data_IF_110805187198
#
_entry.id   IF_110805187198
#
_cell.length_a   1.000
_cell.length_b   1.000
_cell.length_c   1.000
_cell.angle_alpha   90.00
_cell.angle_beta   90.00
_cell.angle_gamma   90.00
#
_symmetry.space_group_name_H-M   'P 1'
#
loop_
_entity.id
_entity.type
_entity.pdbx_description
1 polymer ?
#
# COMPACT_ATOMS: atom_id res chain seq x y z
N UNK A 1 46.42 73.67 28.46
CA UNK A 1 45.77 74.64 27.49
C UNK A 1 45.87 73.95 26.12
N UNK A 2 44.50 73.67 25.53
CA UNK A 2 44.12 73.40 23.78
C UNK A 2 43.38 72.23 23.94
N UNK A 3 42.14 72.35 23.76
CA UNK A 3 41.37 71.71 23.43
C UNK A 3 40.91 71.23 22.23
N UNK A 4 41.40 69.96 21.83
CA UNK A 4 41.19 69.39 20.58
C UNK A 4 39.68 68.31 20.57
N UNK A 5 39.05 68.94 19.93
CA UNK A 5 37.19 68.56 19.28
C UNK A 5 37.21 67.55 18.52
N UNK A 6 36.62 65.93 18.52
CA UNK A 6 36.81 64.86 18.06
C UNK A 6 35.45 64.85 17.57
N UNK A 7 35.06 65.50 15.87
CA UNK A 7 33.73 65.71 15.31
C UNK A 7 33.68 63.78 15.26
N UNK A 8 32.85 62.75 15.55
CA UNK A 8 32.09 61.36 15.24
C UNK A 8 31.59 62.01 13.97
N UNK A 9 31.73 61.18 12.75
CA UNK A 9 30.86 61.25 11.73
C UNK A 9 29.89 60.30 11.60
N UNK A 10 28.54 60.13 12.35
CA UNK A 10 27.92 59.08 12.20
C UNK A 10 27.75 58.03 10.76
N UNK A 11 28.08 57.16 10.10
CA UNK A 11 27.51 57.09 9.32
C UNK A 11 25.94 56.05 8.64
N UNK A 12 25.22 56.49 8.60
CA UNK A 12 23.88 55.97 8.65
C UNK A 12 24.26 54.84 7.48
N UNK A 13 24.25 54.09 7.30
CA UNK A 13 23.45 52.78 6.24
C UNK A 13 22.28 52.65 6.98
N UNK A 14 21.60 53.11 5.77
CA UNK A 14 20.00 52.58 5.47
C UNK A 14 20.19 51.17 4.48
N UNK A 15 19.84 50.37 5.57
CA UNK A 15 19.39 48.85 4.55
C UNK A 15 18.37 48.96 3.93
N UNK A 16 18.54 49.11 3.15
CA UNK A 16 16.96 49.17 1.87
C UNK A 16 16.62 47.57 2.23
N UNK A 17 16.05 46.98 2.98
CA UNK A 17 15.31 45.68 3.04
C UNK A 17 14.12 46.20 1.61
N UNK A 18 14.83 45.63 0.57
CA UNK A 18 13.75 45.87 -0.74
C UNK A 18 12.97 43.88 -0.47
N UNK A 19 11.46 44.53 0.38
CA UNK A 19 10.72 43.76 -0.06
C UNK A 19 10.36 43.33 -1.25
N UNK A 20 11.00 41.83 -2.04
CA UNK A 20 10.53 41.53 -3.20
C UNK A 20 9.10 41.05 -2.47
N UNK A 21 7.58 41.49 -2.73
CA UNK A 21 6.71 41.35 -2.59
C UNK A 21 5.90 40.28 -4.08
N UNK A 22 6.63 38.91 -3.51
CA UNK A 22 6.12 38.07 -4.14
C UNK A 22 4.72 38.13 -4.46
N UNK A 23 4.03 38.80 -5.49
CA UNK A 23 2.63 38.35 -6.07
C UNK A 23 2.64 36.86 -6.42
N UNK A 24 1.32 36.51 -5.81
CA UNK A 24 1.27 34.68 -5.84
C UNK A 24 0.78 34.38 -7.18
N UNK A 25 1.95 34.04 -7.83
CA UNK A 25 1.44 33.98 -9.29
C UNK A 25 0.96 32.06 -9.39
N UNK A 26 0.97 31.36 -10.15
CA UNK A 26 0.42 30.26 -10.11
C UNK A 26 1.72 29.35 -10.10
N UNK A 27 2.22 28.38 -8.81
CA UNK A 27 2.85 27.09 -8.80
C UNK A 27 4.04 27.70 -7.83
N UNK A 28 4.54 27.44 -6.93
CA UNK A 28 5.50 27.48 -6.25
C UNK A 28 6.33 26.29 -7.76
N UNK A 29 7.76 26.80 -7.69
CA UNK A 29 8.36 25.91 -8.85
C UNK A 29 9.40 25.17 -7.94
N UNK A 30 8.87 25.12 -6.57
CA UNK A 30 9.96 24.22 -5.68
C UNK A 30 10.34 22.66 -6.21
N UNK A 31 11.01 22.22 -5.09
CA UNK A 31 10.61 20.62 -4.78
C UNK A 31 9.71 19.74 -4.48
N UNK A 32 9.11 19.02 -5.43
CA UNK A 32 8.14 18.05 -4.58
C UNK A 32 8.85 16.80 -3.57
N UNK A 33 8.00 16.60 -2.64
CA UNK A 33 8.83 15.79 -1.38
C UNK A 33 7.83 14.03 -1.46
N UNK A 34 8.23 13.36 -1.64
CA UNK A 34 7.42 11.70 -1.70
C UNK A 34 7.61 10.97 -0.43
N UNK A 35 6.90 10.87 0.58
CA UNK A 35 7.17 9.88 1.72
C UNK A 35 6.47 8.59 1.92
N UNK A 36 7.40 7.72 1.71
CA UNK A 36 6.90 6.27 1.93
C UNK A 36 6.73 5.98 3.48
N UNK A 37 6.12 4.75 3.65
CA UNK A 37 5.72 4.15 5.01
C UNK A 37 7.28 3.25 4.71
N UNK A 38 7.18 2.98 3.99
CA UNK A 38 8.78 1.73 3.87
C UNK A 38 8.95 1.84 2.70
N UNK A 39 11.02 1.79 1.84
CA UNK A 39 11.37 1.41 0.89
C UNK A 39 11.14 -0.14 0.38
N UNK A 40 11.26 -0.98 1.31
CA UNK A 40 11.00 -2.47 1.43
C UNK A 40 9.92 -3.15 0.77
N UNK A 41 8.70 -2.17 1.10
CA UNK A 41 7.57 -3.17 0.23
C UNK A 41 7.62 -3.30 -0.80
N UNK A 42 7.41 -4.44 -1.45
CA UNK A 42 7.62 -4.46 -3.03
C UNK A 42 6.52 -3.72 -4.01
N UNK A 43 5.15 -3.79 -3.23
CA UNK A 43 4.39 -3.00 -4.41
C UNK A 43 4.90 -1.42 -4.54
N UNK A 44 4.77 -0.57 -2.72
CA UNK A 44 5.24 0.29 -2.91
C UNK A 44 6.54 0.70 -3.81
N UNK A 45 7.47 0.16 -3.89
CA UNK A 45 8.59 0.05 -4.52
C UNK A 45 8.56 -0.11 -6.11
N UNK A 46 7.45 -0.35 -6.60
CA UNK A 46 6.97 -0.47 -8.38
C UNK A 46 6.74 0.56 -8.39
N UNK A 47 5.75 1.26 -7.28
CA UNK A 47 4.64 2.98 -7.57
C UNK A 47 6.01 3.68 -7.39
N UNK A 48 6.87 3.67 -6.70
CA UNK A 48 8.18 4.49 -6.29
C UNK A 48 8.92 4.76 -7.43
N UNK A 49 8.89 3.49 -8.26
CA UNK A 49 9.65 3.46 -9.36
C UNK A 49 9.49 4.08 -10.95
N UNK A 50 7.77 3.68 -10.90
CA UNK A 50 7.08 4.51 -11.81
C UNK A 50 7.23 5.76 -11.79
N UNK A 51 6.49 6.21 -10.89
CA UNK A 51 6.82 7.27 -10.31
C UNK A 51 7.63 8.26 -10.30
N UNK A 52 8.68 7.74 -9.76
CA UNK A 52 9.88 8.91 -9.84
C UNK A 52 10.19 8.86 -11.70
N UNK A 53 10.14 7.78 -12.65
CA UNK A 53 10.53 7.81 -13.91
C UNK A 53 9.58 8.98 -14.48
N UNK A 54 7.99 9.14 -14.38
CA UNK A 54 7.03 10.18 -14.48
C UNK A 54 7.32 11.40 -14.33
N UNK A 55 7.76 11.84 -13.11
CA UNK A 55 8.25 13.14 -11.96
C UNK A 55 9.55 13.47 -13.24
N UNK A 56 10.59 12.60 -13.45
CA UNK A 56 11.98 12.98 -14.13
C UNK A 56 11.39 13.30 -15.90
N UNK A 57 10.55 12.77 -16.26
CA UNK A 57 9.73 12.49 -17.96
C UNK A 57 9.11 14.09 -17.51
N UNK A 58 8.53 14.23 -16.70
CA UNK A 58 7.66 15.60 -16.72
C UNK A 58 8.83 16.81 -16.35
N UNK A 59 9.91 16.82 -15.79
CA UNK A 59 10.83 17.54 -15.57
C UNK A 59 10.35 18.71 -14.18
N UNK A 60 9.87 17.74 -13.19
CA UNK A 60 9.32 18.15 -12.44
C UNK A 60 10.40 17.34 -11.06
N UNK A 61 11.26 18.10 -10.39
CA UNK A 61 12.53 18.13 -9.02
C UNK A 61 11.43 17.61 -7.85
N UNK A 62 11.92 16.69 -7.61
CA UNK A 62 11.63 15.62 -6.04
C UNK A 62 12.38 15.21 -5.33
N UNK A 63 12.30 14.82 -4.21
CA UNK A 63 13.09 13.87 -3.21
C UNK A 63 12.49 13.01 -2.44
N UNK A 64 12.35 11.69 -2.25
CA UNK A 64 12.10 10.33 -1.65
C UNK A 64 12.71 10.44 -0.16
N UNK A 65 11.58 9.88 0.41
CA UNK A 65 11.47 10.04 1.89
C UNK A 65 11.25 8.74 2.66
N UNK A 66 12.02 8.06 2.72
CA UNK A 66 12.12 6.63 3.43
C UNK A 66 11.58 6.83 4.89
N UNK A 67 10.34 6.55 5.80
CA UNK A 67 10.09 6.36 6.81
C UNK A 67 10.77 4.95 7.56
N UNK A 68 10.92 3.87 6.88
CA UNK A 68 11.47 2.80 7.40
C UNK A 68 10.41 2.14 8.54
N UNK A 69 8.81 2.31 8.27
CA UNK A 69 7.68 1.89 9.54
C UNK A 69 7.81 2.61 10.37
N UNK A 70 8.27 3.77 10.64
CA UNK A 70 7.90 4.91 11.46
C UNK A 70 7.44 5.96 11.54
N UNK A 71 6.64 6.41 12.04
CA UNK A 71 5.31 7.44 12.36
C UNK A 71 6.06 8.89 12.58
N UNK A 72 6.91 8.51 13.73
CA UNK A 72 7.84 9.46 14.27
C UNK A 72 8.53 10.45 13.04
N UNK A 73 9.43 9.61 12.86
CA UNK A 73 10.09 9.35 11.74
C UNK A 73 9.79 10.58 10.40
N UNK A 74 8.60 9.85 9.88
CA UNK A 74 7.97 10.34 8.58
C UNK A 74 7.29 11.70 8.98
N UNK A 75 7.03 11.77 10.81
CA UNK A 75 6.41 13.60 10.44
C UNK A 75 7.54 14.47 10.92
N UNK A 76 8.97 13.82 11.26
CA UNK A 76 9.93 14.85 11.62
C UNK A 76 10.43 15.03 10.54
N UNK A 77 10.54 14.16 8.74
CA UNK A 77 10.99 14.24 7.47
C UNK A 77 10.17 15.76 7.21
N UNK A 78 8.63 15.58 6.99
CA UNK A 78 7.94 15.93 6.54
C UNK A 78 8.06 17.48 7.16
N UNK A 79 7.73 17.88 8.83
CA UNK A 79 8.32 18.98 8.59
C UNK A 79 9.93 19.51 8.63
N UNK A 80 10.58 19.35 7.99
CA UNK A 80 12.24 19.26 7.45
C UNK A 80 12.09 19.59 6.06
N UNK A 81 11.07 18.99 5.11
CA UNK A 81 10.65 19.24 3.59
C UNK A 81 10.37 21.08 3.60
N UNK A 82 8.74 20.71 4.66
CA UNK A 82 8.06 22.07 4.61
C UNK A 82 9.59 22.78 4.99
N UNK A 83 10.06 23.04 5.89
CA UNK A 83 11.15 24.03 6.18
C UNK A 83 12.10 24.40 5.44
N UNK A 84 12.60 23.38 4.27
CA UNK A 84 13.59 23.09 3.36
C UNK A 84 12.68 23.71 2.73
N UNK A 85 11.51 24.13 1.63
CA UNK A 85 10.51 24.99 1.23
C UNK A 85 9.84 24.09 -0.06
N UNK A 86 9.72 22.53 0.29
CA UNK A 86 9.08 21.84 -0.71
C UNK A 86 7.05 22.74 -1.08
N UNK A 87 7.15 22.22 -2.09
CA UNK A 87 6.50 22.89 -2.78
C UNK A 87 4.97 22.00 -2.80
N UNK A 88 5.27 20.66 -2.22
CA UNK A 88 4.23 19.82 -2.36
C UNK A 88 4.27 18.41 -1.63
N UNK A 89 3.46 17.97 -1.02
CA UNK A 89 3.88 16.62 -0.50
C UNK A 89 3.10 15.43 -0.82
N UNK A 90 3.65 14.44 -1.46
CA UNK A 90 3.30 12.72 -1.42
C UNK A 90 3.30 12.12 -0.38
N UNK A 91 2.12 11.51 -0.16
CA UNK A 91 2.20 10.69 1.23
C UNK A 91 1.37 9.69 1.01
N UNK A 92 2.50 8.51 1.12
CA UNK A 92 2.23 6.85 1.81
C UNK A 92 2.20 6.81 3.32
N UNK A 93 1.36 7.33 4.07
CA UNK A 93 1.18 7.57 5.72
C UNK A 93 1.55 5.68 6.19
N UNK A 94 2.37 6.14 7.80
CA UNK A 94 2.71 5.01 8.29
C UNK A 94 2.07 4.71 9.06
N UNK A 95 1.55 5.55 9.71
CA UNK A 95 0.22 4.89 10.39
C UNK A 95 -1.23 5.14 10.13
N UNK A 96 -1.89 3.78 10.43
CA UNK A 96 -3.31 4.00 9.25
C UNK A 96 -4.16 2.81 10.81
N UNK A 97 -3.78 3.22 11.53
CA UNK A 97 -4.28 2.59 12.93
C UNK A 97 -5.61 3.72 13.38
N UNK A 98 -5.28 5.43 13.46
CA UNK A 98 -5.78 6.22 13.31
C UNK A 98 -5.74 7.55 12.59
N UNK A 99 -6.95 8.39 13.06
CA UNK A 99 -6.62 9.31 11.69
C UNK A 99 -5.86 10.47 12.19
N UNK A 100 -5.02 10.29 13.47
CA UNK A 100 -4.12 11.38 13.91
C UNK A 100 -2.80 11.59 13.19
N UNK A 101 -2.19 10.55 12.39
CA UNK A 101 -0.71 10.64 11.50
C UNK A 101 -0.87 12.08 10.35
N UNK A 102 -2.30 11.44 9.68
CA UNK A 102 -2.91 12.24 8.31
C UNK A 102 -3.20 13.16 8.70
N UNK A 103 -4.04 13.79 9.64
CA UNK A 103 -4.75 15.08 9.59
C UNK A 103 -3.22 16.19 10.82
N UNK A 104 -2.41 15.60 11.04
CA UNK A 104 -1.14 15.83 11.53
C UNK A 104 -0.60 16.65 10.40
N UNK A 105 -0.41 16.01 9.53
CA UNK A 105 0.10 15.64 7.90
C UNK A 105 -0.64 17.46 6.90
N UNK A 106 -2.02 16.88 7.62
CA UNK A 106 -2.80 18.02 6.68
C UNK A 106 -2.73 19.27 7.26
N UNK A 107 -2.69 19.23 8.57
CA UNK A 107 -2.17 20.70 9.57
C UNK A 107 -1.27 21.38 9.06
N UNK A 108 0.09 20.37 8.64
CA UNK A 108 1.61 20.82 8.65
C UNK A 108 1.01 21.33 7.26
N UNK A 109 0.97 20.74 6.48
CA UNK A 109 0.37 20.91 4.86
C UNK A 109 -0.02 22.48 4.53
N UNK A 110 -1.30 22.25 5.66
CA UNK A 110 -2.31 23.80 5.49
C UNK A 110 -2.02 25.04 6.09
N UNK A 111 -0.95 24.78 6.83
CA UNK A 111 -0.10 25.68 7.52
C UNK A 111 0.99 26.64 6.55
N UNK A 112 1.38 25.89 5.64
CA UNK A 112 2.48 26.17 4.70
C UNK A 112 1.86 26.55 3.55
N UNK A 113 0.20 26.48 3.51
CA UNK A 113 -0.29 26.42 2.06
C UNK A 113 0.28 26.20 0.98
N UNK A 114 0.57 23.99 1.22
CA UNK A 114 1.00 23.73 0.07
C UNK A 114 0.42 22.77 0.12
N UNK A 115 0.08 22.05 -1.47
CA UNK A 115 -1.14 20.90 -1.45
C UNK A 115 -0.30 19.63 -0.91
N UNK A 116 -1.25 18.67 -0.14
CA UNK A 116 -0.88 17.20 0.43
C UNK A 116 -1.76 15.90 -1.12
N UNK A 117 -0.61 15.12 -1.45
CA UNK A 117 -1.94 13.96 -2.10
C UNK A 117 -1.33 12.62 -1.45
N UNK A 118 -2.03 12.23 -0.67
CA UNK A 118 -1.75 10.68 0.24
C UNK A 118 -2.54 9.61 -1.28
N UNK A 119 -1.61 8.90 -0.60
CA UNK A 119 -1.84 7.47 -1.68
C UNK A 119 -1.81 6.08 -1.00
N UNK A 120 -2.11 5.58 -1.73
CA UNK A 120 -1.94 3.72 -1.46
C UNK A 120 -2.92 3.30 0.15
N UNK A 121 -2.21 3.89 1.33
CA UNK A 121 -2.82 3.36 2.40
C UNK A 121 -4.05 4.45 3.02
N UNK A 122 -5.10 3.70 3.09
CA UNK A 122 -6.65 4.30 3.10
C UNK A 122 -6.30 5.58 4.37
N UNK A 123 -6.61 6.59 3.90
CA UNK A 123 -7.36 8.03 4.90
C UNK A 123 -8.90 8.00 4.75
N UNK A 124 -9.16 8.33 5.98
CA UNK A 124 -10.36 8.81 5.91
C UNK A 124 -11.11 10.29 5.06
N UNK A 125 -12.18 9.83 4.68
CA UNK A 125 -12.65 11.34 4.09
C UNK A 125 -12.91 12.85 5.18
N UNK A 126 -13.16 12.42 6.00
CA UNK A 126 -13.17 13.82 6.94
C UNK A 126 -12.02 14.47 6.97
N UNK A 127 -10.75 13.73 7.00
CA UNK A 127 -9.24 14.22 6.52
C UNK A 127 -8.46 15.16 5.72
N UNK A 128 -8.98 14.06 4.40
CA UNK A 128 -8.66 14.73 3.10
C UNK A 128 -9.40 15.81 3.13
N UNK A 129 -10.97 15.69 3.21
CA UNK A 129 -11.67 16.86 3.25
C UNK A 129 -11.90 18.26 4.24
N UNK A 130 -10.60 18.23 4.81
CA UNK A 130 -10.72 19.06 5.97
C UNK A 130 -9.72 20.21 5.44
N UNK A 131 -9.21 19.84 4.40
CA UNK A 131 -8.38 21.07 3.56
C UNK A 131 -8.24 20.66 1.68
N UNK A 132 -8.82 22.29 0.90
CA UNK A 132 -9.09 22.08 -0.44
C UNK A 132 -7.79 21.64 -1.59
N UNK A 133 -7.05 21.29 -0.64
CA UNK A 133 -5.69 20.97 -1.32
C UNK A 133 -4.89 19.60 -1.09
N UNK A 134 -6.02 19.02 -0.40
CA UNK A 134 -5.38 17.57 -0.07
C UNK A 134 -6.87 16.54 -0.60
N UNK A 135 -5.86 15.54 -1.52
CA UNK A 135 -6.48 14.34 -2.01
C UNK A 135 -5.77 13.20 -2.17
N UNK A 136 -6.74 12.27 -2.09
CA UNK A 136 -6.43 10.88 -1.83
C UNK A 136 -6.84 9.89 -3.00
N UNK A 137 -5.38 9.08 -3.47
CA UNK A 137 -5.23 8.41 -4.43
C UNK A 137 -4.63 7.18 -4.34
N UNK A 138 -5.94 5.92 -4.32
CA UNK A 138 -5.87 4.34 -4.14
C UNK A 138 -6.44 3.36 -4.52
N UNK A 139 -7.30 2.30 -3.70
CA UNK A 139 -7.91 1.67 -4.56
C UNK A 139 -9.36 1.77 -3.56
N UNK A 140 -10.19 1.01 -4.22
CA UNK A 140 -11.81 0.51 -3.03
C UNK A 140 -10.94 -0.70 -2.51
N UNK A 141 -10.84 -0.18 -1.37
CA UNK A 141 -9.90 -1.55 -0.21
C UNK A 141 -10.57 -2.06 0.09
N UNK A 142 -12.07 -2.39 -0.60
CA UNK A 142 -12.66 -4.04 -0.25
C UNK A 142 -12.75 -4.68 -1.27
N UNK A 143 -12.90 -4.02 -2.50
CA UNK A 143 -12.56 -4.41 -3.64
C UNK A 143 -11.78 -5.60 -3.61
N UNK A 144 -10.74 -5.55 -3.56
CA UNK A 144 -10.01 -6.36 -3.38
C UNK A 144 -9.83 -7.92 -3.12
N UNK A 145 -10.33 -7.93 -1.49
CA UNK A 145 -10.60 -8.82 -0.57
C UNK A 145 -12.32 -9.70 -1.77
N UNK A 146 -12.84 -8.93 -1.93
CA UNK A 146 -13.92 -9.66 -2.83
C UNK A 146 -13.70 -10.60 -3.70
N UNK A 147 -12.73 -9.52 -4.83
CA UNK A 147 -12.12 -10.36 -6.01
C UNK A 147 -11.85 -11.82 -5.53
N UNK A 148 -10.69 -11.46 -4.41
CA UNK A 148 -9.73 -12.45 -3.70
C UNK A 148 -10.36 -13.72 -3.39
N UNK A 149 -11.38 -13.13 -2.70
CA UNK A 149 -12.34 -14.40 -2.42
C UNK A 149 -13.46 -15.19 -3.58
N UNK A 150 -13.57 -14.58 -4.02
CA UNK A 150 -14.21 -14.90 -5.50
C UNK A 150 -13.33 -15.85 -6.19
N UNK A 151 -12.09 -15.30 -6.31
CA UNK A 151 -11.03 -16.28 -7.45
C UNK A 151 -10.84 -17.52 -6.95
N UNK A 152 -11.26 -17.55 -5.39
CA UNK A 152 -10.56 -18.41 -4.45
C UNK A 152 -11.86 -19.85 -4.66
N UNK A 153 -12.60 -19.09 -4.49
CA UNK A 153 -14.29 -20.14 -4.56
C UNK A 153 -14.28 -21.00 -5.78
N UNK A 154 -14.33 -19.90 -6.79
CA UNK A 154 -14.20 -20.63 -8.30
C UNK A 154 -13.04 -21.51 -8.70
N UNK A 155 -11.74 -21.20 -8.00
CA UNK A 155 -10.84 -21.71 -8.49
C UNK A 155 -11.29 -23.74 -7.45
N UNK A 156 -11.78 -23.86 -6.19
CA UNK A 156 -11.78 -24.42 -5.30
C UNK A 156 -13.02 -25.43 -5.75
N UNK A 157 -13.97 -24.69 -6.56
CA UNK A 157 -15.54 -25.15 -6.89
C UNK A 157 -14.89 -26.70 -7.89
N UNK A 158 -14.25 -25.66 -8.63
CA UNK A 158 -13.23 -26.83 -9.86
C UNK A 158 -12.23 -27.85 -9.67
N UNK A 159 -11.91 -27.77 -8.30
CA UNK A 159 -10.22 -28.86 -7.93
C UNK A 159 -10.76 -29.43 -6.71
N UNK A 160 -11.68 -29.40 -5.92
CA UNK A 160 -12.13 -29.78 -4.45
C UNK A 160 -11.46 -30.39 -3.84
N UNK A 161 -11.95 -31.70 -5.14
CA UNK A 161 -11.09 -33.15 -4.83
C UNK A 161 -9.69 -33.16 -4.90
N UNK A 162 -9.17 -31.94 -5.64
CA UNK A 162 -7.39 -32.04 -5.61
C UNK A 162 -7.05 -31.70 -4.59
N UNK A 163 -7.54 -30.87 -3.72
CA UNK A 163 -7.21 -29.57 -2.66
C UNK A 163 -7.27 -30.02 -1.08
N UNK A 164 -8.45 -31.18 -1.23
CA UNK A 164 -9.12 -31.67 -0.23
C UNK A 164 -7.64 -32.66 0.18
N UNK A 165 -6.75 -32.68 0.25
CA UNK A 165 -5.44 -33.86 0.40
C UNK A 165 -5.28 -34.53 1.23
N UNK A 166 -5.86 -34.35 2.64
CA UNK A 166 -6.28 -35.31 3.20
C UNK A 166 -7.61 -36.21 3.06
N UNK A 167 -8.29 -35.76 2.83
CA UNK A 167 -9.76 -36.09 2.36
C UNK A 167 -10.64 -36.43 3.52
N UNK A 168 -10.78 -35.64 4.31
CA UNK A 168 -12.07 -35.07 5.17
C UNK A 168 -12.94 -34.73 4.72
N UNK A 169 -12.66 -34.28 3.82
CA UNK A 169 -14.04 -33.76 3.00
C UNK A 169 -14.12 -32.03 3.06
N UNK A 170 -13.44 -31.37 3.73
CA UNK A 170 -13.05 -29.99 3.86
C UNK A 170 -11.69 -29.31 3.38
N UNK A 171 -11.75 -28.02 3.21
CA UNK A 171 -10.78 -27.47 3.03
C UNK A 171 -10.18 -26.47 3.99
N UNK A 172 -9.15 -26.82 4.65
CA UNK A 172 -8.42 -26.04 5.81
C UNK A 172 -7.34 -24.86 4.92
N UNK A 173 -7.66 -23.94 5.64
CA UNK A 173 -6.78 -22.88 5.98
C UNK A 173 -6.08 -21.91 6.14
N UNK A 174 -4.74 -21.36 5.77
CA UNK A 174 -3.83 -20.18 6.70
C UNK A 174 -4.41 -18.62 6.00
N UNK A 175 -4.34 -18.00 6.45
CA UNK A 175 -4.74 -16.27 6.64
C UNK A 175 -3.38 -15.73 6.65
N UNK A 176 -3.12 -14.85 6.07
CA UNK A 176 -1.60 -13.94 6.18
C UNK A 176 -2.04 -12.76 6.51
N UNK A 177 -2.45 -12.14 7.13
CA UNK A 177 -2.56 -10.07 7.98
C UNK A 177 -1.44 -9.11 7.68
N UNK A 178 -1.58 -8.74 6.89
CA UNK A 178 -0.71 -7.62 6.72
C UNK A 178 0.26 -6.55 7.58
N UNK A 179 -1.35 -6.37 8.06
CA UNK A 179 -1.06 -5.28 9.29
C UNK A 179 -2.52 -5.12 10.33
N UNK A 180 -2.22 -4.67 11.45
CA UNK A 180 -3.48 -4.48 12.28
C UNK A 180 -3.92 -3.01 12.21
N UNK A 181 -5.42 -2.65 12.10
CA UNK A 181 -5.79 -1.33 11.95
C UNK A 181 -5.66 -0.75 10.34
N UNK A 182 -5.28 -1.34 9.63
CA UNK A 182 -5.32 -1.14 8.21
C UNK A 182 -6.46 -1.61 7.15
N UNK A 183 -6.93 -0.71 6.67
CA UNK A 183 -8.46 -0.79 6.05
C UNK A 183 -7.70 -2.22 4.91
N UNK A 184 -7.54 -2.20 4.24
CA UNK A 184 -6.79 -3.12 3.15
C UNK A 184 -6.67 -4.19 3.61
N UNK A 185 -5.83 -4.35 4.88
CA UNK A 185 -5.76 -6.03 5.58
C UNK A 185 -6.81 -6.56 6.12
N UNK A 186 -7.95 -5.30 7.00
CA UNK A 186 -9.00 -5.65 7.33
C UNK A 186 -9.83 -6.39 6.30
N UNK A 187 -10.24 -5.95 4.98
CA UNK A 187 -10.67 -5.92 4.30
C UNK A 187 -10.38 -7.29 3.38
N UNK A 188 -9.13 -7.81 2.96
CA UNK A 188 -8.49 -9.15 2.12
C UNK A 188 -9.05 -9.56 3.17
N UNK A 189 -8.64 -9.68 4.50
CA UNK A 189 -8.68 -10.91 5.51
C UNK A 189 -10.27 -11.61 5.69
N UNK A 190 -11.24 -10.15 5.52
CA UNK A 190 -12.86 -10.61 5.54
C UNK A 190 -13.47 -10.98 4.76
N UNK A 191 -13.15 -10.72 3.56
CA UNK A 191 -13.85 -11.29 2.21
C UNK A 191 -12.75 -12.02 1.39
N UNK A 192 -11.59 -12.13 1.63
CA UNK A 192 -11.08 -13.03 1.02
C UNK A 192 -11.68 -14.66 1.22
N UNK A 193 -12.28 -14.73 3.22
CA UNK A 193 -12.66 -15.76 3.00
C UNK A 193 -14.24 -16.02 2.76
N UNK A 194 -14.83 -14.32 3.38
CA UNK A 194 -16.50 -14.76 3.44
C UNK A 194 -16.98 -14.62 2.28
N UNK A 195 -16.66 -14.18 0.94
CA UNK A 195 -16.66 -14.13 -0.24
C UNK A 195 -16.42 -15.98 -1.17
N UNK A 196 -15.11 -16.00 -0.58
CA UNK A 196 -14.83 -17.81 -0.87
C UNK A 196 -16.02 -18.60 -0.49
N UNK A 197 -16.92 -19.03 0.78
CA UNK A 197 -17.64 -19.30 1.23
C UNK A 197 -18.78 -19.37 1.10
N UNK A 198 -19.16 -18.07 0.25
CA UNK A 198 -20.47 -17.75 -0.40
C UNK A 198 -20.52 -18.71 -1.42
N UNK A 199 -19.32 -18.45 -2.71
CA UNK A 199 -19.49 -19.76 -3.64
C UNK A 199 -19.21 -20.98 -3.38
N UNK A 200 -18.06 -20.98 -2.50
CA UNK A 200 -18.57 -22.47 -2.09
C UNK A 200 -19.98 -23.06 -1.65
N UNK A 201 -20.78 -22.54 -0.88
CA UNK A 201 -22.20 -22.64 -0.38
C UNK A 201 -22.89 -22.68 -1.62
N UNK A 202 -22.84 -21.61 -2.43
CA UNK A 202 -23.72 -22.04 -3.74
C UNK A 202 -23.59 -23.60 -4.72
N UNK A 203 -21.95 -23.69 -4.87
CA UNK A 203 -22.29 -25.15 -5.54
C UNK A 203 -21.90 -26.13 -4.19
N UNK A 204 -22.73 -26.13 -2.69
CA UNK A 204 -23.21 -27.16 -2.03
C UNK A 204 -21.82 -27.99 -1.52
N UNK A 205 -21.09 -27.09 -0.85
CA UNK A 205 -19.89 -27.52 -0.41
C UNK A 205 -19.14 -26.91 0.69
N UNK A 206 -19.11 -27.74 2.00
CA UNK A 206 -18.27 -27.28 3.56
C UNK A 206 -17.46 -25.79 3.07
N UNK A 207 -18.01 -24.84 3.84
CA UNK A 207 -17.08 -23.89 4.22
C UNK A 207 -15.71 -23.81 4.55
N UNK A 208 -14.73 -22.87 4.40
CA UNK A 208 -13.47 -23.21 4.80
C UNK A 208 -12.99 -23.53 6.05
N UNK A 209 -12.36 -23.75 6.85
CA UNK A 209 -12.14 -24.02 8.12
C UNK A 209 -10.67 -23.49 8.67
N UNK A 210 -10.36 -22.57 9.26
CA UNK A 210 -8.95 -22.56 9.91
C UNK A 210 -8.39 -23.15 10.33
N UNK A 211 -7.02 -23.50 9.97
CA UNK A 211 -6.02 -24.70 10.29
C UNK A 211 -5.79 -24.94 11.84
N UNK A 212 -6.28 -23.93 12.34
CA UNK A 212 -5.69 -24.08 13.88
C UNK A 212 -6.86 -23.39 14.68
N UNK A 213 -7.82 -24.47 15.06
CA UNK A 213 -9.06 -24.01 15.91
C UNK A 213 -8.61 -23.73 17.23
N UNK A 214 -7.53 -23.38 17.65
CA UNK A 214 -7.64 -22.50 18.88
C UNK A 214 -7.55 -21.06 18.91
N UNK A 215 -6.89 -20.78 17.66
CA UNK A 215 -6.84 -19.39 16.66
C UNK A 215 -8.50 -18.64 16.64
N UNK A 216 -8.94 -17.76 17.75
CA UNK A 216 -9.89 -17.31 17.45
C UNK A 216 -9.96 -16.45 16.35
N UNK A 217 -8.81 -15.53 16.06
CA UNK A 217 -8.99 -14.77 14.77
C UNK A 217 -9.11 -15.18 13.40
N UNK A 218 -8.66 -16.44 13.60
CA UNK A 218 -8.81 -16.85 12.31
C UNK A 218 -7.52 -16.26 11.12
N UNK A 219 -6.16 -15.57 11.41
CA UNK A 219 -5.55 -15.54 10.54
C UNK A 219 -3.87 -15.15 11.79
N UNK A 220 -3.25 -14.93 10.89
CA UNK A 220 -1.60 -14.77 11.33
C UNK A 220 -1.12 -13.16 10.97
N UNK A 221 -0.96 -12.36 11.85
CA UNK A 221 -0.68 -10.89 11.14
C UNK A 221 0.60 -10.72 11.56
N UNK A 222 1.86 -10.28 10.52
CA UNK A 222 2.69 -9.47 10.71
C UNK A 222 2.99 -8.26 11.58
N UNK A 223 3.78 -8.78 12.79
CA UNK A 223 3.57 -8.52 14.24
C UNK A 223 4.11 -7.14 13.92
N UNK A 224 5.26 -6.68 13.06
CA UNK A 224 5.82 -5.76 12.31
C UNK A 224 5.01 -4.45 11.26
N UNK A 225 3.99 -5.16 11.12
CA UNK A 225 3.58 -3.97 10.15
C UNK A 225 3.78 -4.25 8.57
N UNK A 226 4.80 -4.72 8.42
CA UNK A 226 5.73 -4.63 6.84
C UNK A 226 4.97 -5.39 5.79
N UNK A 227 4.31 -6.36 5.93
CA UNK A 227 3.29 -7.17 4.96
C UNK A 227 4.70 -8.40 4.20
N UNK A 228 5.70 -8.84 5.27
CA UNK A 228 6.88 -9.03 4.77
C UNK A 228 6.94 -10.57 4.53
N UNK A 229 7.40 -11.38 3.67
CA UNK A 229 7.61 -12.89 3.35
C UNK A 229 8.45 -13.36 4.52
N UNK A 230 8.93 -12.78 5.32
CA UNK A 230 9.81 -13.75 6.78
C UNK A 230 8.81 -13.80 7.55
N UNK A 231 7.67 -13.09 7.69
CA UNK A 231 6.65 -13.25 8.60
C UNK A 231 5.51 -14.55 8.08
N UNK A 232 4.99 -14.55 7.00
CA UNK A 232 4.73 -15.59 6.62
C UNK A 232 5.48 -17.18 6.09
N UNK A 233 6.94 -17.10 6.06
CA UNK A 233 7.50 -18.28 5.85
C UNK A 233 7.59 -18.68 7.60
N UNK A 234 7.87 -17.74 8.53
CA UNK A 234 8.46 -18.12 10.14
C UNK A 234 6.90 -19.07 10.49
N UNK A 235 5.54 -18.70 10.00
CA UNK A 235 4.39 -19.21 10.49
C UNK A 235 3.80 -20.21 9.95
N UNK A 236 3.94 -20.18 8.97
CA UNK A 236 4.06 -21.38 7.83
C UNK A 236 4.82 -22.65 8.22
N UNK A 237 5.99 -22.46 8.56
CA UNK A 237 7.27 -23.29 8.84
C UNK A 237 6.78 -24.07 10.17
N UNK A 238 6.53 -23.05 10.82
CA UNK A 238 5.99 -23.78 12.20
C UNK A 238 4.65 -24.30 12.43
N UNK A 239 3.59 -23.91 11.87
CA UNK A 239 2.57 -24.11 11.26
C UNK A 239 2.27 -25.73 10.72
N UNK A 240 2.90 -26.01 9.57
CA UNK A 240 3.67 -27.18 8.14
C UNK A 240 4.33 -28.46 9.77
N UNK A 241 5.30 -27.88 10.73
CA UNK A 241 5.06 -29.29 11.82
C UNK A 241 4.49 -30.07 12.47
N UNK A 242 3.69 -29.02 12.39
CA UNK A 242 2.17 -29.39 13.23
C UNK A 242 0.92 -30.70 13.10
N UNK A 243 0.87 -29.30 11.50
CA UNK A 243 -0.59 -29.56 10.60
C UNK A 243 0.22 -30.25 9.10
N UNK A 244 0.23 -31.30 9.32
CA UNK A 244 0.49 -31.91 7.74
C UNK A 244 -0.34 -33.28 7.89
N UNK A 245 0.13 -33.30 6.62
CA UNK A 245 -0.73 -34.81 5.51
C UNK A 245 -0.28 -35.99 6.61
N UNK A 246 0.62 -36.09 7.71
CA UNK A 246 1.42 -37.07 8.41
C UNK A 246 0.36 -37.16 9.57
N UNK A 247 -0.13 -36.13 10.05
CA UNK A 247 -0.60 -35.77 11.01
C UNK A 247 -2.40 -35.81 10.79
N UNK A 248 -2.45 -35.74 9.66
CA UNK A 248 -4.37 -35.65 9.23
C UNK A 248 -5.02 -34.68 9.41
N UNK A 249 -4.59 -33.87 9.57
CA UNK A 249 -4.84 -32.18 10.02
C UNK A 249 -3.86 -30.81 9.15
N UNK A 250 -3.85 -31.48 7.76
CA UNK A 250 -2.83 -30.64 7.33
C UNK A 250 -3.46 -29.24 6.48
N UNK A 251 -2.79 -28.25 6.31
CA UNK A 251 -3.26 -27.02 5.43
C UNK A 251 -2.97 -27.11 4.09
N UNK A 252 -4.55 -27.10 3.75
CA UNK A 252 -4.73 -26.95 2.19
C UNK A 252 -5.01 -25.97 1.08
N UNK A 253 -4.91 -24.59 2.03
CA UNK A 253 -5.12 -23.43 1.20
C UNK A 253 -4.47 -22.31 1.82
N UNK A 254 -3.65 -21.24 0.96
CA UNK A 254 -3.19 -20.19 1.58
C UNK A 254 -3.31 -19.31 0.94
N UNK A 255 -3.71 -18.38 1.90
CA UNK A 255 -4.57 -17.17 1.65
C UNK A 255 -3.80 -15.68 1.90
N UNK A 256 -3.21 -14.79 1.33
CA UNK A 256 -2.22 -13.98 2.04
C UNK A 256 -2.94 -12.55 1.59
N UNK A 257 -2.72 -11.47 2.22
CA UNK A 257 -3.06 -10.09 2.02
C UNK A 257 -2.32 -9.42 1.19
N UNK A 258 -1.00 -10.23 0.30
CA UNK A 258 -0.39 -9.45 -0.18
C UNK A 258 0.78 -10.61 -0.81
N UNK A 259 1.25 -10.78 -2.32
CA UNK A 259 2.27 -11.33 -2.83
C UNK A 259 3.43 -11.60 -2.16
N UNK A 260 3.90 -10.55 -1.25
CA UNK A 260 5.34 -10.88 -0.36
C UNK A 260 5.11 -12.15 0.56
N UNK A 261 3.91 -12.06 0.75
CA UNK A 261 3.38 -13.33 2.19
C UNK A 261 2.94 -14.38 1.05
N UNK A 262 2.52 -14.09 0.61
CA UNK A 262 2.16 -15.30 -0.39
C UNK A 262 3.48 -16.33 -0.76
N UNK A 263 4.32 -15.79 -1.17
CA UNK A 263 5.96 -15.84 -1.93
C UNK A 263 6.91 -16.46 -0.53
N UNK A 264 5.97 -15.80 0.43
CA UNK A 264 7.18 -16.37 1.46
C UNK A 264 6.55 -17.82 2.24
N UNK A 265 5.24 -17.66 1.90
CA UNK A 265 4.83 -19.26 2.14
C UNK A 265 4.62 -19.95 1.43
N UNK A 266 5.18 -19.79 0.11
CA UNK A 266 5.78 -20.78 -0.47
C UNK A 266 6.97 -21.25 -0.65
N UNK A 267 7.69 -20.33 0.05
CA UNK A 267 9.14 -20.62 0.61
C UNK A 267 8.99 -21.83 1.69
N UNK A 268 8.22 -21.71 2.46
CA UNK A 268 7.62 -22.41 3.24
C UNK A 268 6.90 -23.73 3.36
N UNK A 269 6.60 -23.64 2.09
CA UNK A 269 5.75 -24.77 1.68
C UNK A 269 6.90 -25.79 0.61
N UNK A 270 7.64 -25.03 -0.05
CA UNK A 270 8.97 -25.76 -0.75
C UNK A 270 9.38 -26.43 -0.02
N UNK A 271 10.40 -25.91 0.80
CA UNK A 271 10.87 -26.56 2.58
C UNK A 271 10.64 -27.73 2.54
N UNK A 272 9.08 -27.74 2.60
CA UNK A 272 8.17 -29.10 3.21
C UNK A 272 7.56 -29.89 2.02
N UNK A 273 8.46 -29.88 1.22
CA UNK A 273 8.17 -30.50 -0.37
C UNK A 273 7.04 -30.52 -0.60
N UNK A 274 5.99 -29.48 -0.90
CA UNK A 274 5.25 -29.21 -1.63
C UNK A 274 5.45 -28.16 -2.38
N UNK A 275 4.65 -27.83 -3.43
CA UNK A 275 4.79 -26.65 -4.63
C UNK A 275 6.16 -26.84 -5.09
N UNK A 276 6.83 -27.68 -4.94
CA UNK A 276 8.27 -27.69 -6.03
C UNK A 276 8.07 -27.81 -7.32
N UNK A 277 7.00 -28.06 -8.14
CA UNK A 277 7.17 -28.33 -9.56
C UNK A 277 6.67 -29.77 -9.96
N UNK A 278 6.85 -31.00 -8.75
CA UNK A 278 6.48 -32.17 -9.01
C UNK A 278 5.81 -32.61 -7.68
N UNK A 279 5.10 -33.38 -7.72
CA UNK A 279 3.84 -33.32 -6.17
C UNK A 279 2.71 -32.79 -5.87
N UNK A 280 2.42 -32.43 -4.47
CA UNK A 280 1.38 -32.39 -4.20
C UNK A 280 1.24 -30.52 -4.20
N UNK A 281 0.40 -29.85 -4.83
CA UNK A 281 0.06 -28.78 -4.66
C UNK A 281 -0.92 -28.00 -3.84
N UNK A 282 -0.12 -27.28 -2.84
CA UNK A 282 -1.55 -26.32 -1.85
C UNK A 282 -1.44 -25.32 -2.70
N UNK A 283 -2.66 -24.81 -2.99
CA UNK A 283 -2.80 -23.67 -3.59
C UNK A 283 -2.41 -22.54 -2.55
N UNK A 284 -2.15 -21.18 -3.36
CA UNK A 284 -1.97 -19.57 -2.58
C UNK A 284 -2.47 -18.82 -3.61
N UNK A 285 -2.55 -17.80 -2.98
CA UNK A 285 -3.51 -16.52 -3.85
C UNK A 285 -2.79 -15.26 -2.70
N UNK A 286 -2.57 -14.07 -3.72
CA UNK A 286 -2.16 -13.18 -3.39
C UNK A 286 -3.15 -11.84 -3.59
N UNK A 287 -1.95 -10.53 -3.75
CA UNK A 287 -2.96 -9.50 -4.13
C UNK A 287 -1.59 -8.72 -3.99
N UNK A 288 -1.36 -7.46 -5.54
CA UNK A 288 -0.20 -6.78 -6.26
C UNK A 288 -0.41 -7.23 -7.40
N UNK A 289 -0.11 -8.74 -7.91
CA UNK A 289 0.62 -8.97 -9.05
C UNK A 289 1.88 -8.22 -9.46
N UNK A 290 2.87 -8.76 -8.22
CA UNK A 290 4.04 -8.41 -8.20
C UNK A 290 4.68 -9.51 -9.26
N UNK A 291 6.12 -9.05 -10.09
CA UNK A 291 6.68 -9.60 -10.82
C UNK A 291 7.64 -11.28 -10.32
N UNK A 292 7.49 -10.93 -9.54
CA UNK A 292 7.51 -12.76 -8.23
C UNK A 292 6.80 -13.28 -8.31
N UNK A 293 5.25 -12.80 -8.64
CA UNK A 293 4.21 -13.40 -7.83
C UNK A 293 3.99 -13.90 -9.47
N UNK A 294 3.76 -12.98 -10.47
CA UNK A 294 3.77 -13.65 -11.72
C UNK A 294 4.46 -14.71 -12.32
N UNK A 295 5.89 -14.74 -12.07
CA UNK A 295 6.54 -16.02 -12.74
C UNK A 295 6.48 -17.25 -11.22
N UNK A 296 6.22 -17.20 -10.18
CA UNK A 296 5.53 -17.77 -9.15
C UNK A 296 3.98 -18.57 -9.56
N UNK A 297 3.10 -18.14 -10.46
CA UNK A 297 2.20 -17.97 -11.33
C UNK A 297 2.33 -18.68 -12.35
N UNK A 298 3.13 -18.54 -13.36
CA UNK A 298 3.96 -18.72 -14.41
C UNK A 298 4.71 -20.05 -14.44
N UNK A 299 5.18 -20.60 -13.15
CA UNK A 299 5.77 -21.97 -12.76
C UNK A 299 5.06 -22.92 -12.12
N UNK A 300 3.84 -22.31 -11.63
CA UNK A 300 2.38 -23.55 -10.85
C UNK A 300 3.09 -23.34 -9.29
N UNK A 301 3.64 -22.68 -9.12
CA UNK A 301 3.77 -22.68 -7.84
C UNK A 301 3.14 -21.52 -7.08
N UNK A 302 2.40 -20.99 -7.78
CA UNK A 302 0.81 -19.72 -7.22
C UNK A 302 -0.17 -20.11 -8.33
N UNK A 303 -1.53 -19.81 -7.25
CA UNK A 303 -2.53 -20.12 -8.50
C UNK A 303 -2.98 -18.64 -8.85
N UNK A 304 -3.05 -17.88 -8.11
CA UNK A 304 -3.30 -16.66 -9.15
C UNK A 304 -3.46 -15.09 -7.99
N UNK A 305 -3.27 -14.12 -8.26
CA UNK A 305 -3.03 -12.95 -7.47
C UNK A 305 -3.99 -11.47 -7.78
N UNK A 306 -4.79 -10.75 -7.20
CA UNK A 306 -5.45 -9.43 -7.80
C UNK A 306 -4.34 -8.40 -7.72
N UNK A 307 -4.48 -8.07 -8.91
CA UNK A 307 -3.32 -6.77 -9.61
C UNK A 307 -3.77 -5.10 -8.79
N UNK A 308 -2.95 -4.91 -8.08
CA UNK A 308 -2.86 -3.50 -7.95
C UNK A 308 -1.87 -2.62 -8.76
N UNK A 309 -2.55 -1.70 -9.67
CA UNK A 309 -2.26 -1.17 -10.68
C UNK A 309 -0.95 0.02 -10.07
N UNK A 310 -0.01 -0.36 -10.05
CA UNK A 310 1.53 0.66 -9.78
C UNK A 310 1.59 1.56 -10.41
N UNK A 311 1.45 1.14 -11.64
CA UNK A 311 1.69 2.44 -13.14
C UNK A 311 0.90 3.23 -13.02
N UNK A 312 -0.59 2.68 -12.97
CA UNK A 312 -1.80 3.40 -12.83
C UNK A 312 -1.99 4.76 -12.10
N UNK A 313 -1.35 3.86 -10.44
CA UNK A 313 -1.37 4.85 -9.58
C UNK A 313 -0.01 6.05 -9.54
N UNK A 314 1.54 5.25 -9.99
CA UNK A 314 1.80 6.64 -10.40
C UNK A 314 1.66 7.70 -11.17
N UNK A 315 0.76 7.28 -12.23
CA UNK A 315 0.58 7.87 -13.25
C UNK A 315 -0.06 9.02 -13.20
N UNK A 316 -1.38 8.43 -11.73
CA UNK A 316 -2.34 9.47 -11.64
C UNK A 316 -1.58 10.78 -10.64
N UNK A 317 -1.01 10.07 -9.73
CA UNK A 317 -0.28 10.88 -8.66
C UNK A 317 0.62 11.92 -9.22
N UNK A 318 1.26 11.39 -10.72
CA UNK A 318 2.01 12.48 -11.37
C UNK A 318 0.79 13.49 -12.22
N UNK A 319 -0.48 13.38 -12.69
CA UNK A 319 -0.94 14.09 -13.37
C UNK A 319 -1.67 15.44 -12.41
N UNK A 320 -1.88 15.01 -10.80
CA UNK A 320 -2.39 15.61 -10.29
C UNK A 320 -1.45 16.82 -9.43
N UNK A 321 0.19 15.71 -9.32
CA UNK A 321 1.15 16.85 -9.13
C UNK A 321 1.35 17.88 -10.42
N UNK A 322 0.88 17.53 -11.44
CA UNK A 322 1.26 18.71 -12.65
C UNK A 322 -0.08 19.73 -12.29
N UNK A 323 -1.31 19.46 -12.33
CA UNK A 323 -2.62 20.15 -11.78
C UNK A 323 -2.35 21.35 -10.86
N UNK A 324 -1.78 20.78 -9.77
CA UNK A 324 -2.25 21.57 -8.44
C UNK A 324 -0.50 22.61 -9.06
N UNK A 325 0.26 22.17 -9.39
CA UNK A 325 1.47 23.36 -10.07
C UNK A 325 1.13 23.94 -11.15
N UNK A 326 0.46 23.67 -12.01
CA UNK A 326 -0.30 24.62 -13.70
C UNK A 326 -1.27 25.29 -13.28
N UNK A 327 -2.04 25.09 -11.89
CA UNK A 327 -3.03 25.74 -11.38
C UNK A 327 -4.69 25.22 -12.06
N UNK A 328 -4.79 24.26 -12.74
CA UNK A 328 -5.82 23.22 -13.31
C UNK A 328 -6.83 22.80 -12.42
N UNK A 329 -7.93 22.59 -12.52
CA UNK A 329 -8.80 22.13 -12.05
C UNK A 329 -8.04 20.38 -11.42
N UNK A 330 -8.36 19.72 -10.03
CA UNK A 330 -7.47 18.96 -9.29
C UNK A 330 -7.58 17.53 -10.02
N UNK A 331 -8.52 16.95 -10.51
CA UNK A 331 -8.32 15.73 -11.69
C UNK A 331 -9.11 16.30 -12.96
N UNK A 332 -8.11 17.25 -13.73
CA UNK A 332 -8.11 17.26 -15.10
C UNK A 332 -7.07 16.47 -15.48
N UNK A 333 -7.32 15.65 -16.85
CA UNK A 333 -7.04 14.79 -17.26
C UNK A 333 -7.09 13.19 -16.54
N UNK A 334 -7.70 13.22 -15.74
CA UNK A 334 -7.99 12.11 -14.68
C UNK A 334 -9.45 11.44 -15.33
N UNK A 335 -9.46 10.01 -15.41
CA UNK A 335 -10.68 9.16 -15.84
C UNK A 335 -11.85 9.16 -14.75
N UNK A 336 -12.63 10.19 -15.42
CA UNK A 336 -13.73 10.33 -14.41
C UNK A 336 -14.45 9.31 -13.60
N UNK A 337 -14.47 8.01 -14.15
CA UNK A 337 -15.11 6.82 -13.90
C UNK A 337 -14.22 7.23 -12.08
N UNK A 338 -12.89 6.70 -11.89
CA UNK A 338 -12.15 6.54 -10.75
C UNK A 338 -12.42 7.99 -10.20
N UNK A 339 -13.02 9.02 -10.27
CA UNK A 339 -12.95 9.95 -9.69
C UNK A 339 -14.05 9.92 -8.26
N UNK A 340 -14.16 9.84 -7.01
CA UNK A 340 -15.27 9.85 -6.16
C UNK A 340 -15.34 10.98 -5.40
N UNK A 341 -16.48 11.52 -5.18
CA UNK A 341 -16.70 12.48 -4.98
C UNK A 341 -15.45 14.21 -5.27
N UNK A 342 -15.21 14.96 -4.74
CA UNK A 342 -14.07 15.88 -4.70
C UNK A 342 -12.22 15.64 -3.83
N UNK A 343 -12.65 14.30 -3.54
CA UNK A 343 -11.25 14.26 -2.68
C UNK A 343 -10.34 12.62 -3.13
N UNK A 344 -10.96 11.74 -3.63
CA UNK A 344 -10.71 10.47 -3.58
C UNK A 344 -10.65 10.20 -5.14
N UNK A 345 -9.34 9.32 -5.56
CA UNK A 345 -9.65 8.90 -7.07
C UNK A 345 -8.93 6.91 -6.85
N UNK A 346 -9.68 6.32 -7.02
CA UNK A 346 -9.37 5.23 -7.07
C UNK A 346 -9.17 4.45 -8.34
N UNK A 347 -8.28 3.86 -8.39
CA UNK A 347 -7.34 2.91 -9.16
C UNK A 347 -7.96 1.51 -9.02
N UNK A 348 -8.21 1.13 -10.50
CA UNK A 348 -9.05 -0.12 -10.61
C UNK A 348 -8.38 -1.76 -9.66
N UNK A 349 -8.82 -2.76 -9.41
CA UNK A 349 -8.29 -3.65 -9.65
C UNK A 349 -8.47 -4.72 -10.74
N UNK A 350 -7.55 -5.59 -10.73
CA UNK A 350 -8.14 -6.81 -12.01
C UNK A 350 -7.32 -7.93 -11.13
N UNK A 351 -8.00 -9.38 -11.45
CA UNK A 351 -7.78 -10.63 -11.69
C UNK A 351 -6.16 -10.83 -12.41
N UNK A 352 -5.34 -10.95 -11.70
CA UNK A 352 -4.18 -12.42 -12.80
C UNK A 352 -4.31 -13.63 -12.51
N UNK A 353 -4.05 -14.58 -13.26
CA UNK A 353 -4.38 -16.09 -13.43
C UNK A 353 -2.88 -16.43 -14.56
N UNK A 354 -2.39 -15.47 -14.93
CA UNK A 354 -1.07 -15.96 -15.87
C UNK A 354 -1.66 -16.07 -17.14
N UNK A 355 -3.07 -15.71 -17.73
CA UNK A 355 -3.68 -15.38 -19.07
C UNK A 355 -4.27 -13.85 -19.59
N UNK A 356 -2.71 -13.38 -19.05
CA UNK A 356 -3.10 -11.83 -19.64
C UNK A 356 -2.16 -11.35 -20.25
#
# INVERSE_FOLDING_TARGET
MKKLTAILLAALLVFSFAACGQNGGPGKTGEVSVFYYTFSDTYISSVRTAMDSYLKANNIEFNNYDANGNQTTQTEQVQTAIAKGSSMLIVNVVDTGSNDAAQNIVNLAKAANIPVIFFNRSVDESVVSSYDKCVFVGTDYEMAGHMQGKMIGEYLVENYGKVDLNGDGKISYVMFKGQEGNMEAIARTQYGVDDCNAVLTAAGKPFLEFYDPSNTDKYLVDQDGLWSSAAATNYLSTALAQYSEANGNMIELVIANNDEMALGAISALQAAGYNTGSGKVIPVFGVDATDAAKNAIANGSMIGTIKQDADGMANVLVQLTKNFRDGKATFDGVDAANVIGTWRVNIPYATYTGEN
#
